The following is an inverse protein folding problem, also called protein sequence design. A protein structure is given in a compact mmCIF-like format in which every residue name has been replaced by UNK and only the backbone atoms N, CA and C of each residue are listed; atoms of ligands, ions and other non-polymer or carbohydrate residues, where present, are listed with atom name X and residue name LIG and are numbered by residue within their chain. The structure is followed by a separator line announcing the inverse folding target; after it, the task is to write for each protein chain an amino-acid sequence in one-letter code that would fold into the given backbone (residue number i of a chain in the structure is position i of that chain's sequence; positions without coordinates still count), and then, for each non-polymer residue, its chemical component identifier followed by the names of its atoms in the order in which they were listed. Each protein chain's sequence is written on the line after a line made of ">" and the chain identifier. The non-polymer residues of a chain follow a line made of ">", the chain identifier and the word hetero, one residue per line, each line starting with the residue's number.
data_IF_205907309759
#
_entry.id   IF_205907309759
#
_cell.length_a   1.000
_cell.length_b   1.000
_cell.length_c   1.000
_cell.angle_alpha   90.00
_cell.angle_beta   90.00
_cell.angle_gamma   90.00
#
_symmetry.space_group_name_H-M   'P 1'
#
loop_
_entity.id
_entity.type
_entity.pdbx_description
1 polymer ?
#
# COMPACT_ATOMS: atom_id res chain seq x y z
N UNK A 1 -34.13 -6.77 6.50
CA UNK A 1 -34.38 -6.74 5.77
C UNK A 1 -33.25 -6.18 4.60
N UNK A 2 -32.41 -5.24 4.83
CA UNK A 2 -31.27 -4.95 4.34
C UNK A 2 -30.32 -5.89 4.01
N UNK A 3 -29.96 -6.52 5.16
CA UNK A 3 -28.72 -7.82 4.75
C UNK A 3 -28.95 -8.60 3.95
N UNK A 4 -30.83 -9.62 4.05
CA UNK A 4 -30.44 -10.50 3.23
C UNK A 4 -30.81 -9.97 1.84
N UNK A 5 -31.22 -8.80 1.21
CA UNK A 5 -30.98 -8.63 -0.07
C UNK A 5 -29.84 -8.06 -0.77
N UNK A 6 -28.91 -7.64 0.22
CA UNK A 6 -27.69 -7.36 -0.72
C UNK A 6 -26.27 -8.02 0.27
N UNK A 7 -26.80 -9.05 0.89
CA UNK A 7 -25.71 -9.75 1.38
C UNK A 7 -26.03 -11.29 0.67
N UNK A 8 -27.51 -11.59 0.46
CA UNK A 8 -27.99 -13.32 0.24
C UNK A 8 -27.07 -14.10 -0.24
N UNK A 9 -26.32 -13.34 -1.76
CA UNK A 9 -25.61 -14.39 -2.52
C UNK A 9 -24.04 -14.59 -2.09
N UNK A 10 -23.43 -13.63 -1.08
CA UNK A 10 -22.22 -13.71 -0.43
C UNK A 10 -22.88 -14.80 0.67
N UNK A 11 -23.93 -14.62 1.49
CA UNK A 11 -24.47 -15.98 2.59
C UNK A 11 -24.20 -17.26 1.98
N UNK A 12 -25.30 -16.56 0.92
CA UNK A 12 -25.31 -18.91 0.10
C UNK A 12 -23.83 -19.06 -0.24
N UNK A 13 -23.23 -18.08 -0.67
CA UNK A 13 -21.70 -19.06 -1.18
C UNK A 13 -20.69 -19.59 -0.03
N UNK A 14 -20.79 -19.25 1.45
CA UNK A 14 -20.64 -19.02 2.43
C UNK A 14 -21.35 -20.16 3.18
N UNK A 15 -21.54 -21.62 2.47
CA UNK A 15 -22.49 -22.61 3.28
C UNK A 15 -21.61 -22.65 4.41
N UNK A 16 -21.56 -23.51 5.55
CA UNK A 16 -21.12 -24.16 6.68
C UNK A 16 -20.02 -23.20 7.69
N UNK A 17 -20.16 -21.67 6.90
CA UNK A 17 -19.86 -20.70 7.77
C UNK A 17 -20.70 -19.89 8.71
N UNK A 18 -20.63 -19.62 10.30
CA UNK A 18 -21.71 -19.41 11.13
C UNK A 18 -21.80 -17.67 10.76
N UNK A 19 -22.97 -17.55 10.59
CA UNK A 19 -23.68 -16.27 10.38
C UNK A 19 -24.40 -15.71 10.94
N UNK A 20 -24.57 -14.90 11.92
CA UNK A 20 -25.32 -14.28 12.90
C UNK A 20 -26.24 -13.20 12.67
N UNK A 21 -27.33 -13.34 13.00
CA UNK A 21 -28.48 -11.97 12.92
C UNK A 21 -28.63 -11.00 14.31
N UNK A 22 -28.96 -10.08 14.31
CA UNK A 22 -28.85 -9.43 15.42
C UNK A 22 -29.53 -7.66 14.97
N UNK A 23 -30.26 -6.93 15.89
CA UNK A 23 -30.71 -5.56 15.56
C UNK A 23 -29.58 -5.27 15.61
N UNK A 24 -29.41 -4.09 14.74
CA UNK A 24 -28.79 -2.70 13.87
C UNK A 24 -27.71 -2.51 15.86
N UNK A 25 -28.77 -1.76 16.42
CA UNK A 25 -28.55 -1.09 17.89
C UNK A 25 -27.30 -2.49 18.89
N UNK A 26 -27.82 -3.81 19.00
CA UNK A 26 -26.85 -4.88 19.44
C UNK A 26 -25.34 -4.76 18.83
N UNK A 27 -25.77 -5.06 17.30
CA UNK A 27 -24.33 -4.80 16.40
C UNK A 27 -23.22 -3.97 16.58
N UNK A 28 -24.13 -2.54 16.91
CA UNK A 28 -22.96 -1.44 17.34
C UNK A 28 -23.02 -1.81 18.32
N UNK A 29 -23.42 -2.14 19.76
CA UNK A 29 -22.76 -2.27 20.98
C UNK A 29 -21.73 -3.26 20.44
N UNK A 30 -21.42 -4.32 19.80
CA UNK A 30 -20.30 -4.86 20.08
C UNK A 30 -18.88 -4.84 18.92
N UNK A 31 -19.37 -3.56 18.06
CA UNK A 31 -18.57 -3.32 17.27
C UNK A 31 -17.70 -2.02 18.00
N UNK A 32 -18.42 -1.32 18.83
CA UNK A 32 -18.36 -0.14 19.73
C UNK A 32 -17.88 1.04 19.00
N UNK A 33 -19.43 1.13 17.70
CA UNK A 33 -19.46 2.43 16.55
C UNK A 33 -20.75 2.17 15.95
N UNK A 34 -21.50 2.69 15.15
CA UNK A 34 -22.61 2.57 14.42
C UNK A 34 -22.22 1.83 12.79
N UNK A 35 -23.27 0.61 13.09
CA UNK A 35 -23.35 0.44 11.92
C UNK A 35 -24.04 0.98 10.40
N UNK A 36 -23.47 1.46 9.90
CA UNK A 36 -24.18 1.93 9.04
C UNK A 36 -24.31 1.35 7.37
N UNK A 37 -23.72 -0.29 7.15
CA UNK A 37 -23.68 -0.70 5.79
C UNK A 37 -24.58 -2.22 6.70
N UNK A 38 -24.57 -2.43 7.93
CA UNK A 38 -25.41 -3.47 8.27
C UNK A 38 -24.51 -4.86 8.13
N UNK A 39 -23.33 -5.04 7.43
CA UNK A 39 -22.81 -6.91 7.65
C UNK A 39 -21.22 -6.15 8.07
N UNK A 40 -21.00 -7.23 8.97
CA UNK A 40 -19.87 -7.36 9.43
C UNK A 40 -19.04 -9.15 9.09
N UNK A 41 -17.96 -8.79 8.37
CA UNK A 41 -17.05 -10.11 8.63
C UNK A 41 -15.56 -10.23 9.09
N UNK A 42 -15.67 -11.41 10.07
CA UNK A 42 -13.90 -11.69 10.35
C UNK A 42 -13.69 -13.01 9.50
N UNK A 43 -11.99 -12.83 8.35
CA UNK A 43 -12.01 -13.34 8.18
C UNK A 43 -9.98 -13.78 8.68
N UNK A 44 -10.24 -14.84 8.14
CA UNK A 44 -8.93 -15.46 8.55
C UNK A 44 -7.79 -14.96 7.55
N UNK A 45 -6.59 -14.47 7.87
CA UNK A 45 -5.36 -13.80 7.15
C UNK A 45 -5.09 -15.17 6.45
N UNK A 46 -4.63 -14.86 5.12
CA UNK A 46 -3.29 -15.76 4.11
C UNK A 46 -2.25 -15.99 4.70
N UNK A 47 -1.48 -16.88 4.54
CA UNK A 47 -0.23 -17.14 4.73
C UNK A 47 0.52 -15.65 4.31
N UNK A 48 1.24 -15.12 4.59
CA UNK A 48 1.94 -13.50 4.18
C UNK A 48 2.92 -14.49 2.90
N UNK A 49 2.54 -13.41 1.91
CA UNK A 49 3.55 -13.79 0.41
C UNK A 49 5.37 -13.20 0.80
N UNK A 50 5.84 -13.64 -0.22
CA UNK A 50 7.28 -12.96 0.16
C UNK A 50 7.62 -11.95 -0.76
N UNK A 51 8.63 -10.89 -0.77
CA UNK A 51 8.78 -10.02 -2.05
C UNK A 51 9.22 -10.91 -3.17
N UNK A 52 10.20 -11.86 -3.00
CA UNK A 52 10.09 -12.68 -4.68
C UNK A 52 8.83 -13.27 -5.20
N UNK A 53 8.04 -13.76 -4.79
CA UNK A 53 6.55 -14.08 -5.00
C UNK A 53 6.06 -12.87 -5.39
N UNK A 54 5.60 -11.76 -5.21
CA UNK A 54 4.71 -10.38 -5.36
C UNK A 54 5.33 -10.06 -6.40
N UNK A 55 7.15 -9.81 -6.69
CA UNK A 55 8.20 -9.31 -7.78
C UNK A 55 8.44 -9.97 -8.91
N UNK A 56 7.93 -11.27 -9.18
CA UNK A 56 8.75 -12.26 -9.93
C UNK A 56 8.36 -11.90 -11.31
N UNK A 57 7.03 -11.30 -11.64
CA UNK A 57 6.74 -11.12 -13.00
C UNK A 57 6.49 -9.10 -12.75
N UNK A 58 6.58 -8.68 -11.62
CA UNK A 58 6.42 -7.67 -12.13
C UNK A 58 7.12 -6.58 -12.38
N UNK A 59 6.98 -5.43 -13.11
CA UNK A 59 8.12 -4.33 -13.61
C UNK A 59 7.48 -2.93 -12.71
N UNK A 60 6.50 -2.44 -12.37
CA UNK A 60 6.22 -1.41 -11.74
C UNK A 60 5.59 -1.56 -9.92
N UNK A 61 6.85 -1.02 -9.22
CA UNK A 61 6.15 -1.63 -8.01
C UNK A 61 6.39 -0.34 -7.24
N UNK A 62 5.19 -0.13 -5.97
CA UNK A 62 5.78 0.69 -4.77
C UNK A 62 6.28 0.01 -4.00
N UNK A 63 7.11 1.09 -3.58
CA UNK A 63 7.69 0.45 -2.03
C UNK A 63 7.64 1.13 -0.74
N UNK A 64 6.65 1.09 0.22
CA UNK A 64 6.47 2.07 1.32
C UNK A 64 7.45 2.16 2.38
N UNK A 65 7.72 2.63 2.76
CA UNK A 65 9.04 3.21 3.90
C UNK A 65 8.54 3.65 5.23
N UNK A 66 8.05 2.93 6.44
CA UNK A 66 7.62 3.53 7.45
C UNK A 66 6.30 4.38 7.59
N UNK A 67 5.44 4.18 6.63
CA UNK A 67 4.20 4.76 6.69
C UNK A 67 3.55 3.83 7.48
N UNK A 68 2.89 4.92 8.77
CA UNK A 68 2.23 4.48 9.95
C UNK A 68 0.95 4.59 9.79
N UNK A 69 0.13 6.20 9.26
CA UNK A 69 -0.68 6.03 9.03
C UNK A 69 -2.27 4.84 8.26
N UNK A 70 -2.88 4.43 8.76
CA UNK A 70 -3.47 3.92 8.18
C UNK A 70 -4.60 4.28 7.05
N UNK A 71 -5.06 5.47 6.94
CA UNK A 71 -5.74 6.17 5.94
C UNK A 71 -4.40 6.34 5.14
N UNK A 72 -3.74 6.71 4.74
CA UNK A 72 -2.36 6.18 3.59
C UNK A 72 -2.12 5.53 3.26
N UNK A 73 -1.79 4.30 3.88
CA UNK A 73 -1.46 2.89 3.48
C UNK A 73 -2.57 2.45 2.65
N UNK A 74 -3.79 2.82 3.23
CA UNK A 74 -5.29 2.65 2.54
C UNK A 74 -5.55 3.07 1.00
N UNK A 75 -4.88 4.41 0.83
CA UNK A 75 -5.09 5.33 -0.49
C UNK A 75 -3.76 4.69 -1.42
N UNK A 76 -2.79 4.87 -1.17
CA UNK A 76 -2.19 4.24 -1.56
C UNK A 76 -2.31 2.96 -2.42
N UNK A 77 -2.88 1.66 -1.52
CA UNK A 77 -3.09 0.57 -2.33
C UNK A 77 -4.26 1.02 -3.12
N UNK A 78 -4.88 2.03 -3.04
CA UNK A 78 -6.00 2.33 -4.11
C UNK A 78 -5.78 2.91 -5.20
N UNK A 79 -4.86 3.61 -5.26
CA UNK A 79 -3.81 4.30 -6.04
C UNK A 79 -3.28 3.71 -7.08
N UNK A 80 -2.42 2.99 -6.27
CA UNK A 80 -1.34 1.49 -6.83
C UNK A 80 -2.44 0.82 -7.51
N UNK A 81 -3.36 0.14 -7.17
CA UNK A 81 -4.60 -0.62 -8.10
C UNK A 81 -4.99 -0.04 -9.11
N UNK A 82 -5.19 1.05 -9.14
CA UNK A 82 -6.13 1.81 -10.22
C UNK A 82 -5.42 2.07 -11.24
N UNK A 83 -3.84 2.53 -10.73
CA UNK A 83 -2.82 3.35 -11.84
C UNK A 83 -1.95 2.00 -12.37
N UNK A 84 -2.49 1.11 -12.08
CA UNK A 84 -1.96 -0.78 -13.06
C UNK A 84 -0.46 -0.88 -12.42
N UNK A 85 -0.04 -0.50 -11.03
CA UNK A 85 1.27 -0.97 -10.34
C UNK A 85 0.71 -2.38 -10.11
N UNK A 86 2.16 -3.50 -10.23
CA UNK A 86 2.00 -4.59 -10.41
C UNK A 86 1.81 -5.24 -8.63
N UNK A 87 2.94 -4.61 -7.74
CA UNK A 87 2.77 -4.71 -6.41
C UNK A 87 2.99 -4.05 -5.54
N UNK A 88 2.58 -3.77 -4.13
CA UNK A 88 3.13 -3.31 -3.25
C UNK A 88 3.61 -3.67 -2.05
N UNK A 89 5.30 -3.35 -1.58
CA UNK A 89 5.92 -3.81 -0.35
C UNK A 89 6.10 -2.59 0.29
N UNK A 90 6.21 -3.11 1.41
CA UNK A 90 6.19 -1.96 2.80
C UNK A 90 7.06 -2.71 3.84
N UNK A 91 8.06 -1.90 4.56
CA UNK A 91 8.86 -1.80 5.79
C UNK A 91 8.54 -2.35 6.56
N UNK A 92 8.90 -3.36 7.41
CA UNK A 92 8.39 -3.82 9.14
C UNK A 92 7.88 -3.09 9.42
N UNK A 93 7.93 -1.82 9.34
CA UNK A 93 7.84 -0.38 10.50
C UNK A 93 6.43 0.19 9.56
N UNK A 94 5.90 -0.06 8.81
CA UNK A 94 4.49 0.13 7.83
C UNK A 94 2.99 -0.51 8.83
N UNK A 95 1.80 0.47 8.72
CA UNK A 95 1.35 -0.29 9.64
C UNK A 95 0.93 -1.15 8.55
N UNK A 96 -0.10 -1.89 9.56
CA UNK A 96 -0.90 -3.46 8.75
C UNK A 96 -1.92 -2.91 7.51
N UNK A 97 -1.49 -3.16 6.41
CA UNK A 97 -2.79 -2.93 5.29
C UNK A 97 -4.00 -3.83 5.88
N UNK A 98 -4.33 -4.73 6.60
CA UNK A 98 -5.66 -5.16 7.18
C UNK A 98 -5.96 -5.14 8.32
N UNK A 99 -5.45 -4.19 8.73
CA UNK A 99 -6.21 -3.33 9.54
C UNK A 99 -7.45 -2.68 8.91
N UNK A 100 -8.67 -2.33 9.68
CA UNK A 100 -10.02 -2.37 9.07
C UNK A 100 -10.09 -1.13 8.68
N UNK A 101 -9.28 0.02 9.11
CA UNK A 101 -9.27 1.55 8.52
C UNK A 101 -9.04 1.41 6.77
N UNK A 102 -7.60 0.81 6.88
CA UNK A 102 -6.66 0.54 5.73
C UNK A 102 -7.49 -0.03 4.41
N UNK A 103 -8.38 -1.13 4.76
CA UNK A 103 -9.39 -1.98 4.02
C UNK A 103 -10.39 -0.93 3.96
N UNK A 104 -11.12 -0.26 4.28
CA UNK A 104 -11.93 0.44 4.15
C UNK A 104 -11.71 2.04 3.52
N UNK A 105 -10.34 2.67 3.76
CA UNK A 105 -10.24 3.45 3.16
C UNK A 105 -9.39 2.99 1.10
N UNK A 106 -9.10 1.84 1.03
CA UNK A 106 -8.47 1.22 0.01
C UNK A 106 -9.88 0.44 -0.81
N UNK A 107 -10.76 0.66 -1.05
CA UNK A 107 -12.25 0.61 -0.99
C UNK A 107 -12.00 -1.20 -1.25
N UNK A 108 -11.52 -2.02 -0.67
CA UNK A 108 -10.61 -3.41 -0.77
C UNK A 108 -9.76 -3.42 -1.90
N UNK A 109 -9.10 -2.80 -2.25
CA UNK A 109 -8.04 -2.82 -3.17
C UNK A 109 -7.11 -3.86 -2.74
N UNK A 110 -6.50 -3.48 -1.40
CA UNK A 110 -5.88 -4.61 -0.61
C UNK A 110 -5.84 -5.94 -0.60
N UNK A 111 -6.87 -6.24 -0.98
CA UNK A 111 -6.73 -7.46 -1.44
C UNK A 111 -7.05 -8.12 -3.01
N UNK A 112 -6.82 -6.85 -4.06
CA UNK A 112 -6.74 -7.10 -5.06
C UNK A 112 -4.77 -7.01 -5.98
N UNK A 113 -4.85 -5.99 -5.40
CA UNK A 113 -2.73 -5.95 -5.57
C UNK A 113 -2.29 -6.72 -4.75
N UNK A 114 -1.62 -7.82 -5.61
CA UNK A 114 -0.46 -8.27 -4.52
C UNK A 114 0.82 -7.72 -3.98
N UNK A 115 1.12 -7.99 -2.48
CA UNK A 115 1.54 -7.14 -1.60
C UNK A 115 2.67 -7.40 -0.20
N UNK A 116 3.61 -7.26 0.03
CA UNK A 116 4.34 -8.42 0.74
C UNK A 116 5.20 -7.59 1.83
N UNK A 117 5.66 -7.91 3.00
CA UNK A 117 6.63 -6.82 4.14
C UNK A 117 7.61 -7.21 3.39
N UNK A 118 8.95 -6.04 3.14
CA UNK A 118 10.02 -6.22 2.35
C UNK A 118 10.90 -6.11 4.09
N UNK A 119 11.74 -7.15 4.10
CA UNK A 119 12.20 -7.51 5.40
C UNK A 119 13.77 -6.98 4.87
N UNK A 120 14.72 -6.50 5.55
CA UNK A 120 16.27 -6.32 5.38
C UNK A 120 16.53 -7.82 4.86
N UNK A 121 17.64 -7.80 4.07
CA UNK A 121 18.28 -8.83 3.40
C UNK A 121 19.32 -9.42 5.20
N UNK A 122 20.47 -10.41 4.83
CA UNK A 122 21.12 -10.80 5.97
C UNK A 122 22.19 -9.29 6.29
N UNK A 123 22.67 -8.93 5.55
CA UNK A 123 23.38 -7.75 5.81
C UNK A 123 22.49 -6.56 6.14
N UNK A 124 21.70 -6.51 6.48
CA UNK A 124 20.85 -5.34 7.06
C UNK A 124 20.40 -4.57 6.11
N UNK A 125 20.56 -5.28 4.24
CA UNK A 125 20.39 -4.10 3.54
C UNK A 125 18.79 -4.27 3.24
N UNK A 126 17.82 -2.78 2.99
CA UNK A 126 16.12 -2.95 3.03
C UNK A 126 16.13 -3.07 1.78
N UNK A 127 17.02 -3.21 0.60
CA UNK A 127 16.41 -3.11 -0.77
C UNK A 127 17.66 -4.01 -1.39
N UNK A 128 18.64 -4.87 -1.04
CA UNK A 128 19.10 -5.65 -1.89
C UNK A 128 18.87 -6.23 -2.76
N UNK A 129 17.51 -7.12 -1.78
CA UNK A 129 16.60 -8.21 -2.63
C UNK A 129 16.06 -7.48 -3.90
N UNK A 130 15.89 -6.40 -3.99
CA UNK A 130 14.89 -5.39 -4.64
C UNK A 130 16.03 -5.17 -6.06
N UNK A 131 17.43 -5.00 -5.75
CA UNK A 131 17.65 -4.64 -6.75
C UNK A 131 18.79 -6.30 -7.56
N UNK A 132 18.72 -7.19 -6.30
CA UNK A 132 18.80 -8.57 -7.03
C UNK A 132 17.45 -9.20 -7.60
N UNK A 133 16.50 -9.07 -7.84
CA UNK A 133 15.15 -9.26 -8.75
C UNK A 133 15.56 -8.29 -10.02
N UNK A 134 16.31 -7.35 -10.38
CA UNK A 134 16.77 -6.57 -11.61
C UNK A 134 15.92 -5.14 -11.25
N UNK A 135 15.35 -4.83 -9.78
CA UNK A 135 14.96 -3.04 -9.58
C UNK A 135 15.77 -1.90 -10.09
N UNK A 136 15.39 -1.30 -10.39
CA UNK A 136 16.17 0.14 -10.19
C UNK A 136 15.11 0.87 -8.77
N UNK A 137 15.58 1.67 -8.31
CA UNK A 137 14.90 2.24 -7.52
C UNK A 137 15.17 3.37 -7.61
N UNK A 138 13.59 4.04 -7.14
CA UNK A 138 13.44 5.24 -7.12
C UNK A 138 12.78 6.14 -6.02
N UNK A 139 13.97 7.09 -4.97
CA UNK A 139 13.35 7.46 -4.08
C UNK A 139 12.22 8.98 -4.17
N UNK A 140 11.50 8.76 -3.60
CA UNK A 140 10.53 10.11 -3.59
C UNK A 140 11.16 10.93 -2.42
N UNK A 141 12.10 12.18 -3.33
CA UNK A 141 13.14 12.74 -2.14
C UNK A 141 13.37 14.26 -2.47
N UNK A 142 13.52 15.36 -1.65
CA UNK A 142 13.70 16.52 -2.61
C UNK A 142 15.55 16.87 -2.48
N UNK A 143 16.49 16.46 -3.58
CA UNK A 143 17.28 17.04 -3.20
C UNK A 143 18.06 17.42 -4.08
N UNK A 144 19.09 18.16 -4.27
CA UNK A 144 19.69 18.96 -5.28
C UNK A 144 20.16 18.61 -6.62
N UNK A 145 19.89 17.08 -6.45
CA UNK A 145 20.60 16.49 -7.80
C UNK A 145 19.19 15.54 -8.65
N UNK A 146 18.09 15.95 -7.55
CA UNK A 146 16.82 14.82 -7.83
C UNK A 146 16.41 15.31 -9.45
N UNK A 147 16.07 14.08 -10.21
CA UNK A 147 15.29 14.32 -11.54
C UNK A 147 13.76 14.46 -11.48
N UNK A 148 13.30 14.81 -12.33
CA UNK A 148 11.58 15.23 -12.36
C UNK A 148 11.06 14.03 -12.33
N UNK A 149 9.65 13.49 -12.14
CA UNK A 149 8.85 12.56 -12.03
C UNK A 149 8.97 12.13 -13.74
N UNK A 150 8.68 12.85 -14.55
CA UNK A 150 8.22 12.99 -15.73
C UNK A 150 9.85 12.71 -16.93
N UNK A 151 11.12 12.37 -15.99
CA UNK A 151 12.25 11.78 -16.80
C UNK A 151 11.95 11.20 -17.49
N UNK A 152 12.22 10.88 -18.46
CA UNK A 152 12.20 9.65 -19.96
C UNK A 152 12.94 8.08 -19.12
N UNK A 153 13.43 8.88 -18.54
CA UNK A 153 14.65 7.53 -18.19
C UNK A 153 14.28 6.86 -17.04
N UNK A 154 13.44 7.30 -16.03
CA UNK A 154 12.53 6.34 -15.50
C UNK A 154 11.35 5.75 -15.99
N UNK A 155 10.72 6.23 -16.88
CA UNK A 155 9.86 5.30 -17.89
C UNK A 155 10.51 4.41 -18.75
N UNK A 156 11.93 3.96 -19.33
CA UNK A 156 12.41 3.66 -19.90
C UNK A 156 13.22 2.20 -19.06
N UNK A 157 13.13 2.17 -17.63
CA UNK A 157 13.68 0.98 -16.63
C UNK A 157 12.65 0.06 -17.01
N UNK A 158 13.12 -1.31 -17.17
CA UNK A 158 12.45 -2.10 -17.63
C UNK A 158 11.62 -2.20 -15.86
N UNK A 159 12.24 -2.65 -14.72
CA UNK A 159 11.60 -3.08 -13.37
C UNK A 159 12.12 -1.62 -12.89
N UNK A 160 10.96 -1.19 -12.36
CA UNK A 160 11.33 0.21 -11.28
C UNK A 160 10.42 0.14 -10.35
N UNK A 161 10.98 0.47 -9.20
CA UNK A 161 10.76 0.34 -8.01
C UNK A 161 10.77 2.09 -7.37
N UNK A 162 9.19 2.63 -7.20
CA UNK A 162 8.95 3.97 -6.91
C UNK A 162 9.18 3.74 -5.39
N UNK A 163 10.07 4.52 -4.33
CA UNK A 163 10.41 4.35 -2.78
C UNK A 163 9.59 5.91 -2.03
N UNK A 164 8.78 5.23 -1.44
CA UNK A 164 7.83 6.08 -0.79
C UNK A 164 8.54 6.35 0.85
N UNK A 165 8.69 7.37 1.35
CA UNK A 165 8.56 7.70 2.59
C UNK A 165 7.62 8.16 4.04
N UNK A 166 7.81 8.41 5.29
CA UNK A 166 6.89 8.85 5.91
C UNK A 166 6.09 10.80 5.37
N UNK A 167 5.54 11.04 6.13
CA UNK A 167 5.39 12.15 5.94
C UNK A 167 5.92 13.52 6.97
N UNK A 168 6.47 14.14 6.59
CA UNK A 168 7.03 15.16 7.44
C UNK A 168 8.77 15.00 7.43
N UNK A 169 9.14 13.70 7.53
CA UNK A 169 10.59 13.55 7.67
C UNK A 169 11.03 12.79 6.29
N UNK A 170 10.01 12.14 5.56
CA UNK A 170 10.55 11.86 4.55
C UNK A 170 10.89 10.37 4.76
N UNK A 171 11.69 10.14 3.69
CA UNK A 171 12.86 8.54 3.48
C UNK A 171 14.13 8.61 4.66
N UNK A 172 14.69 8.08 5.03
CA UNK A 172 15.91 8.33 6.04
C UNK A 172 17.21 8.06 4.83
N UNK A 173 18.00 8.88 5.10
CA UNK A 173 19.40 9.59 4.20
C UNK A 173 20.18 8.19 3.64
N UNK A 174 20.22 6.79 4.28
CA UNK A 174 20.24 5.70 4.17
C UNK A 174 19.80 5.13 3.12
N UNK A 175 18.31 5.19 3.03
CA UNK A 175 17.32 4.55 2.21
C UNK A 175 17.52 5.55 0.85
N UNK A 176 17.69 6.94 0.75
CA UNK A 176 17.74 7.67 -0.74
C UNK A 176 19.01 7.31 -1.06
N UNK A 177 20.09 6.69 -0.24
CA UNK A 177 21.58 6.30 -0.96
C UNK A 177 21.99 5.66 -1.39
N UNK A 178 20.67 4.24 -0.65
CA UNK A 178 20.50 3.03 -1.27
C UNK A 178 19.65 2.96 -2.96
N UNK A 179 18.87 4.34 -3.28
CA UNK A 179 18.35 4.35 -4.38
C UNK A 179 18.82 4.66 -5.76
N UNK A 180 18.38 4.39 -6.98
CA UNK A 180 19.59 4.67 -7.86
C UNK A 180 19.37 6.05 -8.70
N UNK A 181 17.87 6.81 -8.24
CA UNK A 181 17.57 7.84 -8.85
C UNK A 181 16.92 8.03 -7.63
N UNK A 182 16.93 9.65 -7.56
CA UNK A 182 16.46 10.72 -6.49
C UNK A 182 14.86 11.73 -7.31
N UNK A 183 13.68 11.04 -6.84
CA UNK A 183 13.04 11.71 -8.10
C UNK A 183 12.04 12.87 -7.21
N UNK A 184 11.83 13.88 -7.45
CA UNK A 184 11.11 15.35 -6.97
C UNK A 184 10.29 15.49 -7.97
N UNK A 185 8.72 15.78 -7.34
CA UNK A 185 7.47 16.62 -7.83
C UNK A 185 7.79 17.81 -8.54
N UNK A 186 7.49 18.15 -9.15
CA UNK A 186 7.86 19.98 -9.16
C UNK A 186 6.77 20.36 -8.85
N UNK A 187 7.02 21.33 -7.44
CA UNK A 187 5.75 22.05 -6.50
C UNK A 187 5.80 23.48 -7.35
N UNK A 188 4.60 23.85 -6.60
CA UNK A 188 4.57 25.80 -7.41
C UNK A 188 4.45 26.47 -5.33
N UNK A 189 4.52 27.81 -5.84
CA UNK A 189 3.79 28.49 -4.15
C UNK A 189 4.70 28.52 -3.02
N UNK A 190 5.98 27.76 -3.30
CA UNK A 190 6.62 27.78 -2.27
C UNK A 190 5.87 26.28 -1.00
N UNK A 191 5.22 25.68 -1.92
CA UNK A 191 4.78 24.09 -1.17
C UNK A 191 6.31 23.10 -1.55
N UNK A 192 6.81 22.56 -0.03
CA UNK A 192 7.49 21.55 -0.24
C UNK A 192 7.27 19.82 -0.43
N UNK A 193 6.10 19.88 0.16
CA UNK A 193 5.70 18.02 -0.30
C UNK A 193 3.98 18.09 -0.58
N UNK A 194 3.56 17.22 -1.21
CA UNK A 194 2.04 16.77 -1.00
C UNK A 194 2.33 15.46 -0.23
N UNK A 195 1.10 15.01 0.47
CA UNK A 195 0.65 14.19 1.50
C UNK A 195 0.93 12.71 0.97
N UNK A 196 1.42 11.92 1.14
CA UNK A 196 1.99 11.06 0.69
C UNK A 196 1.15 10.26 -0.12
N UNK A 197 0.27 9.79 -0.03
CA UNK A 197 -0.50 9.13 -0.48
C UNK A 197 -1.51 9.98 -1.71
N UNK A 198 -1.44 11.73 -1.92
CA UNK A 198 -1.69 12.43 -3.01
C UNK A 198 -0.32 11.76 -4.03
N UNK A 199 1.12 12.01 -3.50
CA UNK A 199 2.33 11.86 -4.14
C UNK A 199 2.33 10.65 -4.50
N UNK A 200 1.83 9.49 -4.05
CA UNK A 200 1.79 8.16 -4.83
C UNK A 200 0.58 8.28 -5.80
N UNK A 201 -0.28 8.77 -6.07
CA UNK A 201 -0.72 8.91 -7.32
C UNK A 201 -0.59 9.77 -8.31
N UNK A 202 0.69 10.12 -8.31
CA UNK A 202 1.01 11.43 -9.33
C UNK A 202 2.67 10.69 -9.47
N UNK A 203 3.43 9.67 -8.74
CA UNK A 203 4.18 8.86 -9.25
C UNK A 203 3.65 7.93 -9.99
#
# INVERSE_FOLDING_TARGET
>A
KHVAGQAADIIERTAGIPVYTAETQLLSKLTGYPLTRGVFCAMRRKPPLSAESVCGGASRIAVLDGIVDSTNIGAIFRSAAALGMDAVLLSPTCCDPLCRRAIRVSMGTVFQIPWAKLQPDEEGNRFGRLKALGFRLAATALKNDSVSIDDPRLAAEPRLAVVMGTEGTGLEQSAIDACDYTVMMPMHHGVDSLNVAAASAVA
#
